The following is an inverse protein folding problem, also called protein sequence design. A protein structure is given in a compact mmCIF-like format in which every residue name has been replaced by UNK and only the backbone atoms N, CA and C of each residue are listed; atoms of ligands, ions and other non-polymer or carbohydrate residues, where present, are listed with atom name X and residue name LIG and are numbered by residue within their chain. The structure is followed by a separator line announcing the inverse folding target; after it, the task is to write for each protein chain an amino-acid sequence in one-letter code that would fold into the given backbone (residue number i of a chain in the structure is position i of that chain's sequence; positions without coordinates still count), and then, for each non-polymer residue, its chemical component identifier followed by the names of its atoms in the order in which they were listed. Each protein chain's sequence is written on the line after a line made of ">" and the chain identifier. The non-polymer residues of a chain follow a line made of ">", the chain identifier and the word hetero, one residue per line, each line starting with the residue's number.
data_IF_147200442305
#
_entry.id   IF_147200442305
#
_cell.length_a   1.000
_cell.length_b   1.000
_cell.length_c   1.000
_cell.angle_alpha   90.00
_cell.angle_beta   90.00
_cell.angle_gamma   90.00
#
_symmetry.space_group_name_H-M   'P 1'
#
loop_
_entity.id
_entity.type
_entity.pdbx_description
1 polymer ?
#
# COMPACT_ATOMS: atom_id res chain seq x y z
N UNK A 1 52.59 23.43 50.81
CA UNK A 1 51.31 22.51 50.00
C UNK A 1 51.21 21.96 48.66
N UNK A 2 51.77 21.05 48.84
CA UNK A 2 52.22 20.45 47.13
C UNK A 2 51.15 20.79 46.35
N UNK A 3 51.75 21.54 44.91
CA UNK A 3 50.79 21.40 44.04
C UNK A 3 50.39 20.18 43.00
N UNK A 4 50.84 19.08 43.28
CA UNK A 4 50.44 17.92 42.67
C UNK A 4 49.36 17.39 43.50
N UNK A 5 49.52 17.48 44.63
CA UNK A 5 48.18 17.21 45.58
C UNK A 5 47.05 17.57 45.20
N UNK A 6 46.64 19.40 45.15
CA UNK A 6 45.85 20.13 44.26
C UNK A 6 45.40 19.74 43.60
N UNK A 7 45.77 19.14 42.30
CA UNK A 7 46.26 18.86 40.60
C UNK A 7 45.15 17.84 40.96
N UNK A 8 45.89 16.74 41.72
CA UNK A 8 45.28 15.03 41.92
C UNK A 8 43.77 15.33 42.35
N UNK A 9 43.35 16.26 43.37
CA UNK A 9 42.29 16.76 44.27
C UNK A 9 41.20 17.39 43.74
N UNK A 10 41.75 18.17 42.40
CA UNK A 10 40.72 18.50 41.93
C UNK A 10 40.21 17.95 40.39
N UNK A 11 41.29 17.00 40.08
CA UNK A 11 40.82 16.01 38.56
C UNK A 11 39.90 15.00 39.30
N UNK A 12 40.28 14.39 40.54
CA UNK A 12 39.17 13.45 41.11
C UNK A 12 38.07 14.02 41.55
N UNK A 13 38.12 15.48 41.97
CA UNK A 13 36.67 15.83 41.94
C UNK A 13 35.95 16.46 41.02
N UNK A 14 36.33 16.52 39.83
CA UNK A 14 35.87 16.96 38.83
C UNK A 14 35.17 15.75 37.98
N UNK A 15 35.63 14.57 37.55
CA UNK A 15 35.03 12.87 37.85
C UNK A 15 33.92 12.54 38.32
N UNK A 16 33.66 13.20 39.47
CA UNK A 16 32.51 12.16 40.74
C UNK A 16 31.28 13.72 40.31
N UNK A 17 31.05 14.88 39.83
CA UNK A 17 30.05 15.47 39.45
C UNK A 17 29.53 15.40 37.83
N UNK A 18 30.21 14.77 37.08
CA UNK A 18 29.97 13.89 35.68
C UNK A 18 28.53 12.95 35.60
N UNK A 19 28.53 12.04 37.04
CA UNK A 19 27.44 11.03 37.11
C UNK A 19 26.13 11.62 36.93
N UNK A 20 25.73 12.78 37.44
CA UNK A 20 24.15 13.21 37.71
C UNK A 20 23.76 14.11 37.13
N UNK A 21 23.63 14.79 35.60
CA UNK A 21 23.46 14.76 34.65
C UNK A 21 22.13 13.78 34.08
N UNK A 22 21.66 13.35 34.60
CA UNK A 22 20.14 12.25 34.22
C UNK A 22 19.42 13.25 32.43
N UNK A 23 19.94 13.13 31.71
CA UNK A 23 19.48 13.64 30.26
C UNK A 23 18.14 12.80 30.38
N UNK A 24 17.27 13.71 30.40
CA UNK A 24 15.80 13.66 30.51
C UNK A 24 15.71 13.87 29.05
N UNK A 25 15.64 12.71 28.23
CA UNK A 25 15.49 12.82 27.06
C UNK A 25 13.87 12.42 27.20
N UNK A 26 12.98 13.49 27.12
CA UNK A 26 11.78 13.62 27.11
C UNK A 26 11.64 13.22 25.45
N UNK A 27 11.25 11.67 25.10
CA UNK A 27 10.81 11.37 24.12
C UNK A 27 9.24 11.91 23.27
N UNK A 28 9.15 12.60 22.89
CA UNK A 28 8.60 13.34 22.30
C UNK A 28 7.17 11.55 21.40
N UNK A 29 6.22 11.65 21.70
CA UNK A 29 5.51 10.94 21.17
C UNK A 29 5.93 10.64 19.59
N UNK A 30 5.89 9.40 18.77
CA UNK A 30 6.25 9.37 17.74
C UNK A 30 5.34 10.21 17.05
N UNK A 31 5.30 11.01 15.91
CA UNK A 31 4.01 12.04 15.18
C UNK A 31 3.41 10.54 14.48
N UNK A 32 1.98 11.03 14.18
CA UNK A 32 0.98 9.92 13.22
C UNK A 32 0.83 11.01 12.06
N UNK A 33 0.84 10.25 10.71
CA UNK A 33 0.81 10.39 9.52
C UNK A 33 -0.87 11.23 9.34
N UNK A 34 -0.78 12.47 9.17
CA UNK A 34 -1.69 13.11 8.69
C UNK A 34 -2.28 12.65 7.51
N UNK A 35 -3.48 11.96 6.89
CA UNK A 35 -3.79 10.88 6.09
C UNK A 35 -4.53 11.60 5.06
N UNK A 36 -5.33 12.98 5.63
CA UNK A 36 -6.04 13.33 4.93
C UNK A 36 -5.07 14.32 4.21
N UNK A 37 -4.51 14.89 4.27
CA UNK A 37 -3.44 15.62 3.59
C UNK A 37 -2.50 14.84 2.46
N UNK A 38 -2.21 13.49 2.46
CA UNK A 38 -1.97 12.44 1.52
C UNK A 38 -2.28 12.91 -0.19
N UNK A 39 -3.36 13.29 -0.48
CA UNK A 39 -3.51 13.20 -1.33
C UNK A 39 -3.53 14.51 -2.17
N UNK A 40 -2.91 15.33 -1.39
CA UNK A 40 -2.78 16.93 -1.99
C UNK A 40 -1.07 17.37 -1.78
N UNK A 41 -0.69 16.20 -1.15
CA UNK A 41 0.96 16.30 -1.61
C UNK A 41 1.93 14.86 -2.82
N UNK A 42 0.95 14.17 -2.73
CA UNK A 42 1.51 12.40 -3.38
C UNK A 42 2.17 12.46 -4.54
N UNK A 43 1.88 13.99 -5.61
CA UNK A 43 2.53 14.49 -6.65
C UNK A 43 3.61 14.65 -6.56
N UNK A 44 4.51 15.74 -5.40
CA UNK A 44 5.34 16.23 -4.88
C UNK A 44 6.48 14.98 -4.26
N UNK A 45 5.75 14.32 -3.39
CA UNK A 45 6.41 13.07 -2.58
C UNK A 45 6.73 12.51 -3.88
N UNK A 46 5.93 12.21 -5.34
CA UNK A 46 6.32 11.18 -6.29
C UNK A 46 8.02 12.04 -6.63
N UNK A 47 8.11 13.22 -7.37
CA UNK A 47 8.59 13.59 -7.74
C UNK A 47 10.04 13.73 -7.31
N UNK A 48 10.06 14.39 -5.52
CA UNK A 48 11.27 13.88 -4.45
C UNK A 48 11.48 12.58 -4.55
N UNK A 49 10.75 11.88 -4.77
CA UNK A 49 11.36 11.04 -4.15
C UNK A 49 11.86 9.74 -5.65
N UNK A 50 11.39 10.80 -6.89
CA UNK A 50 12.44 10.31 -7.68
C UNK A 50 13.57 10.53 -8.26
N UNK A 51 13.89 12.29 -7.38
CA UNK A 51 15.45 12.55 -7.20
C UNK A 51 15.66 11.60 -6.33
N UNK A 52 15.23 11.81 -5.10
CA UNK A 52 16.19 10.68 -4.09
C UNK A 52 16.57 9.31 -4.61
N UNK A 53 16.04 8.82 -5.22
CA UNK A 53 16.16 7.23 -5.58
C UNK A 53 17.74 7.38 -6.79
N UNK A 54 17.44 8.46 -7.82
CA UNK A 54 18.62 9.10 -8.96
C UNK A 54 19.68 9.31 -8.32
N UNK A 55 19.75 10.25 -7.05
CA UNK A 55 21.00 10.82 -6.44
C UNK A 55 21.29 9.47 -5.48
N UNK A 56 21.03 9.13 -4.87
CA UNK A 56 21.51 7.93 -4.41
C UNK A 56 21.61 6.74 -4.69
N UNK A 57 21.79 6.28 -5.82
CA UNK A 57 21.69 5.23 -6.83
C UNK A 57 23.13 5.79 -7.48
N UNK A 58 23.42 7.31 -7.51
CA UNK A 58 24.28 8.09 -8.52
C UNK A 58 25.66 7.99 -7.65
N UNK A 59 25.33 8.44 -6.59
CA UNK A 59 26.07 8.90 -4.99
C UNK A 59 26.85 7.57 -4.30
N UNK A 60 25.61 6.50 -4.18
CA UNK A 60 26.84 5.06 -4.32
C UNK A 60 27.42 4.71 -5.01
N UNK A 61 26.85 4.70 -6.83
CA UNK A 61 28.02 4.51 -7.73
C UNK A 61 28.77 5.13 -7.45
N UNK A 62 29.50 6.43 -7.26
CA UNK A 62 30.58 7.03 -6.97
C UNK A 62 31.64 6.85 -5.99
N UNK A 63 30.68 6.12 -4.94
CA UNK A 63 31.38 6.10 -3.49
C UNK A 63 31.98 4.66 -3.48
N UNK A 64 31.58 3.67 -4.89
CA UNK A 64 32.20 2.05 -5.17
C UNK A 64 33.12 2.10 -6.22
N UNK A 65 33.37 3.19 -7.38
CA UNK A 65 34.44 3.30 -8.52
C UNK A 65 35.46 2.99 -7.88
N UNK A 66 36.10 2.24 -8.70
CA UNK A 66 35.71 1.75 -9.87
C UNK A 66 34.35 0.21 -10.51
N UNK A 67 34.20 0.04 -9.31
CA UNK A 67 34.01 -1.21 -8.85
C UNK A 67 31.58 -0.59 -9.42
N UNK A 68 31.22 -1.96 -10.11
CA UNK A 68 29.36 -1.67 -10.65
C UNK A 68 28.50 -1.79 -9.31
N UNK A 69 28.06 -0.69 -9.53
CA UNK A 69 26.98 -1.24 -8.73
C UNK A 69 26.11 -2.36 -8.90
N UNK A 70 25.67 -2.88 -7.71
CA UNK A 70 25.01 -4.41 -8.38
C UNK A 70 23.25 -4.40 -8.32
N UNK A 71 22.60 -4.88 -8.72
CA UNK A 71 21.00 -4.73 -8.87
C UNK A 71 20.44 -5.03 -7.22
N UNK A 72 21.51 -5.72 -6.42
CA UNK A 72 21.44 -6.16 -5.02
C UNK A 72 21.15 -4.31 -4.21
N UNK A 73 22.48 -3.72 -4.58
CA UNK A 73 22.31 -2.46 -4.23
C UNK A 73 21.26 -1.48 -5.01
N UNK A 74 21.19 -1.05 -5.34
CA UNK A 74 19.83 -0.87 -6.21
C UNK A 74 18.59 -0.99 -5.67
N UNK A 75 18.20 -2.30 -5.48
CA UNK A 75 17.08 -3.04 -4.55
C UNK A 75 16.96 -2.17 -3.25
N UNK A 76 18.17 -2.62 -2.47
CA UNK A 76 17.58 -2.26 -1.04
C UNK A 76 17.72 -0.08 -0.88
N UNK A 77 18.18 0.51 -1.91
CA UNK A 77 17.89 1.34 -2.17
C UNK A 77 16.74 2.23 -2.02
N UNK A 78 15.53 1.53 -3.23
CA UNK A 78 14.34 1.34 -3.23
C UNK A 78 13.67 0.68 -2.73
N UNK A 79 13.91 -0.24 -1.51
CA UNK A 79 13.25 -0.57 -0.65
C UNK A 79 13.34 0.16 0.70
N UNK A 80 14.18 1.10 0.86
CA UNK A 80 14.64 1.55 2.08
C UNK A 80 14.24 3.24 1.96
N UNK A 81 14.18 3.59 0.37
CA UNK A 81 14.06 5.40 0.14
C UNK A 81 12.65 5.81 1.23
N UNK A 82 11.86 4.89 1.60
CA UNK A 82 10.16 5.46 2.21
C UNK A 82 10.16 4.69 3.33
N UNK A 83 11.41 4.45 4.13
CA UNK A 83 11.70 3.71 5.71
C UNK A 83 12.76 4.90 6.27
N UNK A 84 11.69 5.13 7.20
CA UNK A 84 12.15 6.61 8.36
C UNK A 84 13.44 5.83 9.24
N UNK A 85 13.53 4.07 9.22
CA UNK A 85 14.64 3.90 9.96
C UNK A 85 15.98 3.51 9.64
N UNK A 86 15.71 4.37 8.02
CA UNK A 86 17.05 3.79 7.38
C UNK A 86 17.34 5.30 6.75
N UNK A 87 19.01 5.25 6.03
CA UNK A 87 19.52 6.64 6.10
C UNK A 87 19.01 6.84 4.85
N UNK A 88 18.41 5.94 3.80
CA UNK A 88 18.22 6.22 2.51
C UNK A 88 16.93 6.84 2.87
N UNK A 89 15.89 7.07 4.29
CA UNK A 89 14.61 7.69 4.17
C UNK A 89 14.94 8.90 4.97
N UNK A 90 16.45 9.48 4.62
CA UNK A 90 16.48 10.84 5.68
C UNK A 90 16.58 12.65 5.16
N UNK A 91 16.37 12.16 3.95
CA UNK A 91 15.70 13.38 2.77
C UNK A 91 14.48 13.74 3.57
N UNK A 92 13.55 12.75 3.96
CA UNK A 92 12.03 13.59 4.42
C UNK A 92 12.42 14.15 5.52
N UNK A 93 13.41 14.25 6.17
CA UNK A 93 13.91 15.28 7.68
C UNK A 93 13.88 16.63 7.64
N UNK A 94 14.42 16.60 6.35
CA UNK A 94 14.66 18.08 5.52
C UNK A 94 13.73 18.72 5.01
N UNK A 95 12.13 17.67 5.15
CA UNK A 95 10.62 18.32 4.46
C UNK A 95 10.08 18.84 5.30
N UNK A 96 9.52 20.15 5.13
CA UNK A 96 8.23 20.10 5.98
C UNK A 96 6.67 20.68 5.15
N UNK A 97 5.86 20.38 5.31
CA UNK A 97 4.59 20.71 4.98
C UNK A 97 3.81 22.07 5.19
N UNK A 98 3.72 22.71 4.29
CA UNK A 98 3.78 24.10 4.75
C UNK A 98 2.24 24.26 3.47
N UNK A 99 1.17 25.35 4.39
CA UNK A 99 -0.21 25.77 3.80
C UNK A 99 0.39 27.15 2.90
N UNK A 100 0.19 26.86 1.95
CA UNK A 100 0.26 28.54 1.13
C UNK A 100 -1.16 28.41 0.55
N UNK A 101 -2.09 29.11 0.86
CA UNK A 101 -3.65 29.65 0.68
C UNK A 101 -4.30 28.12 0.68
N UNK A 102 -4.77 27.86 -0.04
CA UNK A 102 -5.47 26.37 -0.36
C UNK A 102 -5.08 25.19 -0.73
N UNK A 103 -3.78 25.14 -0.47
CA UNK A 103 -3.02 24.05 -1.16
C UNK A 103 -1.76 23.85 0.18
N UNK A 104 -1.09 23.00 0.38
CA UNK A 104 -0.34 21.91 0.33
C UNK A 104 0.99 21.84 -0.43
N UNK A 105 2.20 22.65 0.42
CA UNK A 105 3.62 22.80 -0.44
C UNK A 105 4.45 21.64 0.30
N UNK A 106 5.75 20.74 -0.31
CA UNK A 106 6.56 20.37 0.20
C UNK A 106 7.57 21.10 0.32
N UNK A 107 8.24 21.74 1.05
CA UNK A 107 9.65 22.76 1.46
C UNK A 107 10.33 21.91 1.82
N UNK A 108 11.95 22.45 1.45
CA UNK A 108 13.20 21.88 1.88
C UNK A 108 13.75 22.83 2.49
N UNK A 109 14.21 22.31 3.81
CA UNK A 109 14.56 23.26 5.27
C UNK A 109 16.21 23.12 4.99
N UNK A 110 17.12 23.98 5.52
CA UNK A 110 18.97 23.91 5.73
C UNK A 110 18.76 22.91 6.63
N UNK A 111 18.10 22.87 7.29
CA UNK A 111 18.71 22.02 8.78
C UNK A 111 17.59 20.52 8.73
N UNK A 112 18.27 19.45 9.46
CA UNK A 112 17.30 17.85 9.49
C UNK A 112 16.59 18.34 10.91
N UNK A 113 15.41 18.11 10.68
CA UNK A 113 14.01 17.98 11.90
C UNK A 113 13.98 17.05 12.73
N UNK A 114 13.71 16.79 14.35
CA UNK A 114 13.05 15.92 14.55
C UNK A 114 11.61 15.35 13.68
N UNK A 115 11.70 14.18 13.45
CA UNK A 115 10.27 13.02 12.82
C UNK A 115 9.80 13.43 14.01
N UNK A 116 8.30 14.23 13.35
CA UNK A 116 6.75 14.24 13.58
C UNK A 116 5.70 13.73 13.12
N UNK A 117 5.00 14.48 12.46
CA UNK A 117 3.73 14.14 11.95
C UNK A 117 4.06 14.40 10.36
N UNK A 118 4.74 15.49 10.16
CA UNK A 118 4.72 16.06 8.62
C UNK A 118 5.57 15.13 7.78
N UNK A 119 6.87 14.36 8.61
CA UNK A 119 7.73 13.47 7.63
C UNK A 119 7.00 12.03 7.70
N UNK A 120 6.17 11.65 8.39
CA UNK A 120 5.36 10.48 8.49
C UNK A 120 4.03 10.64 7.46
N UNK A 121 3.96 12.00 7.35
CA UNK A 121 2.74 11.96 6.16
C UNK A 121 3.47 11.66 4.75
N UNK A 122 4.80 12.58 4.67
CA UNK A 122 5.50 11.98 3.75
C UNK A 122 5.60 10.51 3.56
N UNK A 123 6.37 9.97 4.35
CA UNK A 123 6.59 8.37 4.53
C UNK A 123 5.61 7.74 4.08
N UNK A 124 4.53 8.04 4.41
CA UNK A 124 2.80 7.11 4.28
C UNK A 124 2.50 7.63 2.86
N UNK A 125 2.87 8.99 2.03
CA UNK A 125 2.42 9.23 0.82
C UNK A 125 3.53 8.33 -0.05
N UNK A 126 5.12 8.30 0.18
CA UNK A 126 6.17 7.60 -0.20
C UNK A 126 5.53 5.97 -0.54
N UNK A 127 5.50 5.23 0.92
CA UNK A 127 5.03 4.14 0.92
C UNK A 127 3.66 3.88 -0.59
N UNK A 128 2.90 4.52 -0.63
CA UNK A 128 1.78 4.88 -1.24
C UNK A 128 2.06 4.65 -2.67
N UNK A 129 3.02 5.38 -3.02
CA UNK A 129 3.97 5.40 -4.19
C UNK A 129 4.61 4.53 -4.88
N UNK A 130 5.57 3.90 -4.05
CA UNK A 130 6.53 3.28 -4.09
C UNK A 130 6.31 1.58 -3.96
N UNK A 131 5.77 1.17 -2.46
CA UNK A 131 5.94 0.59 -1.85
C UNK A 131 5.45 -0.85 -2.70
N UNK A 132 4.64 -1.04 -3.51
CA UNK A 132 4.54 -2.43 -4.05
C UNK A 132 5.57 -2.24 -5.64
N UNK A 133 6.04 -1.62 -5.71
CA UNK A 133 7.01 -1.27 -7.02
C UNK A 133 7.88 -1.43 -6.69
N UNK A 134 8.79 -1.30 -5.61
CA UNK A 134 10.26 -0.88 -5.34
C UNK A 134 10.85 -1.77 -6.25
N UNK A 135 10.81 -3.16 -6.21
CA UNK A 135 11.45 -3.66 -7.31
C UNK A 135 11.27 -3.69 -8.89
N UNK A 136 10.31 -3.37 -9.02
CA UNK A 136 10.40 -3.09 -10.50
C UNK A 136 10.91 -1.48 -10.92
N UNK A 137 10.87 -1.09 -9.88
CA UNK A 137 11.53 0.30 -10.21
C UNK A 137 13.49 0.14 -9.96
N UNK A 138 13.79 -0.57 -8.93
CA UNK A 138 15.06 -0.90 -9.14
C UNK A 138 15.40 -1.78 -10.26
N UNK A 139 14.72 -2.60 -10.58
CA UNK A 139 14.94 -3.33 -11.73
C UNK A 139 15.26 -2.01 -12.93
N UNK A 140 14.41 -1.21 -13.46
CA UNK A 140 14.24 -0.18 -13.93
C UNK A 140 15.42 0.90 -14.14
N UNK A 141 15.66 1.15 -13.12
CA UNK A 141 16.87 1.89 -12.64
C UNK A 141 17.82 1.40 -13.21
N UNK A 142 18.39 -0.31 -12.72
CA UNK A 142 19.65 -0.61 -12.73
C UNK A 142 20.01 -0.98 -14.30
N UNK A 143 18.63 -1.71 -15.22
CA UNK A 143 18.99 -2.20 -16.45
C UNK A 143 19.03 -0.81 -17.71
N UNK A 144 18.02 -0.19 -17.56
CA UNK A 144 17.53 1.29 -18.41
C UNK A 144 19.41 2.19 -17.96
N UNK A 145 19.00 2.70 -16.39
CA UNK A 145 19.75 3.49 -16.40
C UNK A 145 19.57 4.87 -16.57
N UNK A 146 17.76 5.14 -16.27
CA UNK A 146 17.34 6.68 -16.63
C UNK A 146 17.94 7.59 -16.72
N UNK A 147 17.78 8.67 -17.19
CA UNK A 147 17.52 9.95 -16.21
C UNK A 147 16.62 10.49 -15.53
N UNK A 148 17.03 11.31 -14.97
CA UNK A 148 15.78 12.06 -13.93
C UNK A 148 14.66 12.19 -14.21
N UNK A 149 14.32 12.77 -15.32
CA UNK A 149 13.62 13.12 -16.04
C UNK A 149 12.44 11.84 -16.39
N UNK A 150 13.05 10.71 -17.07
CA UNK A 150 12.58 9.48 -17.52
C UNK A 150 12.47 8.70 -16.11
N UNK A 151 12.84 8.82 -14.86
CA UNK A 151 12.55 8.04 -14.06
C UNK A 151 11.26 8.81 -13.00
N UNK A 152 11.35 9.82 -12.84
CA UNK A 152 10.34 10.53 -12.65
C UNK A 152 8.89 10.17 -13.52
N UNK A 153 9.08 10.46 -14.54
CA UNK A 153 7.88 9.78 -15.76
C UNK A 153 7.56 8.64 -15.32
N UNK A 154 8.30 7.68 -15.44
CA UNK A 154 8.19 5.96 -15.12
C UNK A 154 7.20 5.98 -13.47
N UNK A 155 7.70 6.61 -12.45
CA UNK A 155 7.13 6.37 -11.00
C UNK A 155 6.26 7.21 -10.65
N UNK A 156 6.33 8.54 -11.40
CA UNK A 156 4.66 9.01 -11.55
C UNK A 156 3.31 8.81 -12.41
N UNK A 157 3.65 8.79 -13.67
CA UNK A 157 2.90 8.76 -14.69
C UNK A 157 2.66 7.03 -14.80
N UNK A 158 3.13 6.16 -15.12
CA UNK A 158 3.45 5.01 -15.97
C UNK A 158 2.61 4.23 -14.68
N UNK A 159 3.54 3.74 -13.39
CA UNK A 159 2.99 3.24 -12.15
C UNK A 159 1.72 3.50 -11.62
N UNK A 160 1.01 4.86 -12.15
CA UNK A 160 -0.50 5.53 -11.76
C UNK A 160 -1.14 4.80 -12.84
N UNK A 161 -0.63 4.97 -14.20
CA UNK A 161 -1.66 4.55 -15.23
C UNK A 161 -1.88 2.53 -14.85
N UNK A 162 -0.59 2.24 -14.39
CA UNK A 162 -0.67 1.01 -14.24
C UNK A 162 -1.50 0.20 -12.99
N UNK A 163 -1.51 0.61 -12.39
CA UNK A 163 -2.49 1.01 -10.85
C UNK A 163 -3.90 0.97 -11.40
N UNK A 164 -4.05 1.77 -12.23
CA UNK A 164 -5.65 2.47 -12.16
C UNK A 164 -6.07 0.97 -13.37
N UNK A 165 -4.97 0.43 -14.00
CA UNK A 165 -5.34 -0.27 -15.54
C UNK A 165 -5.31 -1.81 -14.67
N UNK A 166 -4.50 -2.42 -13.86
CA UNK A 166 -4.95 -3.61 -13.01
C UNK A 166 -6.36 -3.33 -12.00
N UNK A 167 -6.84 -2.67 -11.45
CA UNK A 167 -7.49 -2.18 -10.50
C UNK A 167 -8.70 -2.71 -11.87
N UNK A 168 -8.79 -1.51 -12.72
CA UNK A 168 -10.35 -1.82 -13.87
C UNK A 168 -10.27 -3.26 -13.93
N UNK A 169 -9.06 -3.83 -14.45
CA UNK A 169 -9.01 -5.49 -14.96
C UNK A 169 -9.44 -6.25 -13.70
N UNK A 170 -9.03 -6.47 -13.07
CA UNK A 170 -9.70 -6.67 -11.43
C UNK A 170 -11.45 -6.59 -11.38
N UNK A 171 -11.61 -5.51 -10.99
CA UNK A 171 -13.23 -5.33 -11.49
C UNK A 171 -13.68 -5.50 -12.35
N UNK A 172 -13.24 -5.96 -13.53
CA UNK A 172 -13.48 -6.40 -14.60
C UNK A 172 -14.08 -7.93 -14.47
N UNK A 173 -13.04 -8.54 -13.92
CA UNK A 173 -13.24 -10.12 -13.55
C UNK A 173 -14.09 -10.03 -12.77
N UNK A 174 -13.92 -9.46 -11.47
CA UNK A 174 -15.19 -9.64 -10.13
C UNK A 174 -16.27 -9.98 -11.17
N UNK A 175 -16.54 -8.52 -11.64
CA UNK A 175 -17.93 -8.49 -13.03
C UNK A 175 -18.19 -9.50 -13.32
N UNK A 176 -17.43 -10.21 -14.51
CA UNK A 176 -17.71 -11.27 -14.98
C UNK A 176 -18.23 -12.55 -13.60
N UNK A 177 -17.40 -12.70 -12.85
CA UNK A 177 -17.92 -13.92 -12.34
C UNK A 177 -19.34 -13.81 -11.46
N UNK A 178 -19.72 -12.23 -11.33
CA UNK A 178 -20.58 -12.25 -11.04
C UNK A 178 -21.92 -12.31 -11.41
N UNK A 179 -21.80 -11.85 -13.21
CA UNK A 179 -22.58 -12.19 -13.98
C UNK A 179 -23.29 -13.52 -14.78
N UNK A 180 -21.81 -14.24 -14.58
CA UNK A 180 -21.99 -16.07 -14.71
C UNK A 180 -22.63 -16.77 -13.33
N UNK A 181 -22.60 -16.48 -12.33
CA UNK A 181 -23.15 -16.81 -11.14
C UNK A 181 -24.66 -16.15 -11.56
N UNK A 182 -25.05 -14.95 -11.54
CA UNK A 182 -26.53 -14.66 -11.30
C UNK A 182 -27.28 -15.65 -12.71
N UNK A 183 -26.57 -15.94 -13.90
CA UNK A 183 -26.93 -16.93 -14.87
C UNK A 183 -27.16 -18.11 -14.05
N UNK A 184 -26.51 -18.68 -13.81
CA UNK A 184 -25.88 -20.31 -13.00
C UNK A 184 -27.54 -19.93 -12.17
N UNK A 185 -27.40 -18.94 -10.97
CA UNK A 185 -29.03 -19.42 -9.83
C UNK A 185 -30.00 -19.00 -10.51
N UNK A 186 -30.24 -18.28 -11.49
CA UNK A 186 -31.44 -18.36 -12.32
C UNK A 186 -32.07 -19.47 -13.03
N UNK A 187 -30.85 -19.97 -13.54
CA UNK A 187 -31.41 -21.20 -14.17
C UNK A 187 -31.45 -22.20 -13.85
N UNK A 188 -30.92 -22.28 -12.49
CA UNK A 188 -31.25 -23.52 -11.15
C UNK A 188 -32.70 -22.85 -10.92
N UNK A 189 -33.23 -22.18 -10.58
CA UNK A 189 -34.64 -21.49 -9.88
C UNK A 189 -35.47 -22.03 -11.02
N UNK A 190 -35.17 -21.66 -12.09
CA UNK A 190 -36.23 -22.06 -13.31
C UNK A 190 -36.26 -23.72 -13.14
N UNK A 191 -35.12 -24.40 -12.97
CA UNK A 191 -35.46 -25.84 -13.18
C UNK A 191 -36.13 -26.17 -12.09
N UNK A 192 -35.47 -25.87 -11.07
CA UNK A 192 -36.89 -26.00 -9.36
C UNK A 192 -37.91 -26.11 -9.88
N UNK A 193 -38.45 -24.90 -10.56
CA UNK A 193 -39.75 -24.53 -10.54
C UNK A 193 -40.61 -25.41 -11.60
N UNK A 194 -39.71 -25.94 -12.75
CA UNK A 194 -40.32 -26.70 -14.10
C UNK A 194 -40.52 -27.84 -13.46
N UNK A 195 -39.46 -28.29 -12.87
CA UNK A 195 -39.60 -29.65 -11.89
C UNK A 195 -41.01 -29.88 -10.89
N UNK A 196 -41.09 -28.73 -9.86
CA UNK A 196 -41.74 -28.58 -9.08
C UNK A 196 -43.64 -28.69 -9.73
N UNK A 197 -43.70 -28.12 -11.05
CA UNK A 197 -44.84 -27.90 -11.97
C UNK A 197 -45.33 -29.34 -12.79
N UNK A 198 -43.46 -30.03 -12.62
CA UNK A 198 -43.83 -31.64 -13.52
C UNK A 198 -44.54 -32.30 -12.62
N UNK A 199 -44.30 -32.08 -11.44
CA UNK A 199 -44.85 -33.20 -10.28
C UNK A 199 -46.37 -33.04 -10.01
N UNK A 200 -46.74 -31.68 -10.25
CA UNK A 200 -48.07 -30.86 -9.89
C UNK A 200 -48.75 -32.01 -10.86
N UNK A 201 -48.41 -31.41 -12.20
CA UNK A 201 -49.10 -32.14 -13.38
C UNK A 201 -49.33 -33.42 -13.43
N UNK A 202 -48.15 -34.23 -13.08
CA UNK A 202 -48.34 -35.63 -12.44
C UNK A 202 -49.52 -36.35 -11.61
N UNK A 203 -49.53 -35.79 -10.59
CA UNK A 203 -50.30 -36.05 -9.41
C UNK A 203 -51.41 -35.30 -9.60
N UNK A 204 -51.90 -34.17 -10.83
CA UNK A 204 -53.32 -34.16 -10.44
C UNK A 204 -53.68 -35.24 -11.65
N UNK A 205 -52.81 -35.51 -12.82
CA UNK A 205 -53.45 -36.71 -13.73
C UNK A 205 -53.34 -37.88 -12.82
N UNK A 206 -52.82 -38.42 -12.18
CA UNK A 206 -53.12 -39.75 -11.05
C UNK A 206 -54.43 -39.62 -10.46
N UNK A 207 -54.89 -39.06 -10.13
CA UNK A 207 -56.38 -38.57 -9.13
C UNK A 207 -57.40 -38.20 -10.06
N UNK A 208 -57.43 -37.79 -11.79
CA UNK A 208 -58.20 -37.40 -12.57
C UNK A 208 -58.21 -38.99 -13.19
N UNK A 209 -57.43 -39.80 -13.08
CA UNK A 209 -57.47 -41.48 -13.65
C UNK A 209 -58.43 -42.19 -12.90
N UNK A 210 -58.10 -41.89 -11.43
CA UNK A 210 -58.70 -42.97 -10.29
C UNK A 210 -60.45 -42.55 -10.28
N UNK A 211 -60.52 -41.13 -10.36
CA UNK A 211 -61.77 -40.60 -10.12
C UNK A 211 -62.59 -41.23 -11.71
N UNK A 212 -61.89 -41.34 -12.83
CA UNK A 212 -62.92 -41.98 -13.93
C UNK A 212 -62.68 -43.40 -13.80
N UNK A 213 -61.84 -43.98 -13.48
CA UNK A 213 -62.37 -45.56 -12.90
C UNK A 213 -63.57 -45.88 -11.97
N UNK A 214 -63.24 -44.96 -11.04
CA UNK A 214 -64.38 -45.23 -10.15
C UNK A 214 -66.13 -44.85 -10.39
N UNK A 215 -66.08 -43.67 -11.18
CA UNK A 215 -67.02 -43.51 -12.33
C UNK A 215 -67.86 -44.58 -13.39
N UNK A 216 -66.76 -45.16 -13.89
CA UNK A 216 -66.81 -46.43 -14.72
C UNK A 216 -67.05 -47.67 -13.93
N UNK A 217 -67.06 -47.83 -12.88
CA UNK A 217 -66.96 -49.40 -11.53
C UNK A 217 -68.37 -49.05 -11.26
N UNK A 218 -69.23 -47.52 -10.97
CA UNK A 218 -70.44 -47.41 -10.35
C UNK A 218 -71.54 -47.65 -11.77
N UNK A 219 -71.03 -46.94 -13.25
CA UNK A 219 -72.46 -47.41 -14.12
C UNK A 219 -72.00 -48.66 -14.35
N UNK A 220 -70.99 -49.50 -14.30
CA UNK A 220 -71.15 -51.12 -14.76
C UNK A 220 -71.90 -51.39 -13.66
N UNK A 221 -72.22 -51.55 -12.35
CA UNK A 221 -73.09 -51.87 -11.06
C UNK A 221 -74.66 -51.24 -11.37
N UNK A 222 -75.10 -50.88 -12.48
CA UNK A 222 -76.61 -50.41 -12.52
C UNK A 222 -76.91 -51.16 -13.73
N UNK A 223 -76.36 -51.99 -14.25
CA UNK A 223 -76.96 -52.93 -15.48
C UNK A 223 -76.89 -54.30 -14.85
N UNK A 224 -78.03 -55.36 -14.74
CA UNK A 224 -78.44 -56.32 -13.94
C UNK A 224 -78.00 -56.71 -13.03
#
# INVERSE_FOLDING_TARGET
>A
MDRKLVFNLLFWGSLLCSSWIQTSYCAKPAGVARKDDIPFIKCQVCEKLAKELFEQVRDKQAKISPKKISEYEVIEISENVCNLKKQEADWMLKIDIVEKGDRLELVEQDSEGQCGSECKTIERACQEVIGYYDTDVAEYIYKKKPQMHSLSKFLCKDLTKGKIMKEKESMKMDWKQKVKKGVIDAGEAAKKHATKMGFRLQKWWKGKKASFTQHNSNSAKNEL
#
